data_IF_172224319191
#
_entry.id   IF_172224319191
#
_cell.length_a   1.000
_cell.length_b   1.000
_cell.length_c   1.000
_cell.angle_alpha   90.00
_cell.angle_beta   90.00
_cell.angle_gamma   90.00
#
_symmetry.space_group_name_H-M   'P 1'
#
loop_
_entity.id
_entity.type
_entity.pdbx_description
1 polymer ?
#
# COMPACT_ATOMS: atom_id res chain seq x y z
N UNK A 1 7.84 -4.22 20.34
CA UNK A 1 8.81 -4.52 20.80
C UNK A 1 10.44 -4.31 20.87
N UNK A 2 11.16 -4.12 21.81
CA UNK A 2 12.40 -3.11 21.87
C UNK A 2 13.49 -3.62 22.99
N UNK A 3 14.53 -3.76 21.86
CA UNK A 3 15.72 -4.46 23.12
C UNK A 3 16.52 -3.20 23.63
N UNK A 4 17.27 -3.43 25.23
CA UNK A 4 17.85 -2.06 25.17
C UNK A 4 18.60 -2.75 26.30
N UNK A 5 20.14 -2.01 26.04
CA UNK A 5 21.12 -2.53 26.70
C UNK A 5 21.05 -2.30 28.48
N UNK A 6 20.96 -2.84 29.21
CA UNK A 6 21.35 -3.04 30.50
C UNK A 6 19.76 -3.53 30.95
N UNK A 7 19.68 -2.95 33.01
CA UNK A 7 18.27 -3.60 33.58
C UNK A 7 17.48 -2.50 33.42
N UNK A 8 16.16 -2.60 32.59
CA UNK A 8 15.49 -1.42 32.96
C UNK A 8 13.98 -2.01 33.21
N UNK A 9 13.20 -1.17 34.27
CA UNK A 9 11.93 -1.77 34.65
C UNK A 9 11.22 -0.56 34.70
N UNK A 10 9.97 -0.75 33.60
CA UNK A 10 8.82 -0.25 33.86
C UNK A 10 7.38 -0.58 33.95
N UNK A 11 6.43 -0.14 34.51
CA UNK A 11 4.81 -0.98 34.94
C UNK A 11 4.47 -0.64 33.74
N UNK A 12 4.56 0.14 32.59
CA UNK A 12 3.78 0.61 31.63
C UNK A 12 3.75 -0.68 30.00
N UNK A 13 4.90 -1.79 30.80
CA UNK A 13 5.31 -2.56 29.68
C UNK A 13 6.06 -3.65 30.47
N UNK A 14 6.03 -5.22 29.52
CA UNK A 14 6.42 -6.49 30.29
C UNK A 14 8.45 -6.25 29.57
N UNK A 15 8.62 -6.18 30.57
CA UNK A 15 10.26 -6.36 30.80
C UNK A 15 11.08 -7.62 30.77
N UNK A 16 11.57 -8.37 29.93
CA UNK A 16 11.99 -9.61 30.05
C UNK A 16 13.86 -9.02 29.95
N UNK A 17 14.45 -9.56 31.25
CA UNK A 17 15.91 -9.57 31.21
C UNK A 17 16.47 -10.32 30.66
N UNK A 18 17.71 -10.13 29.99
CA UNK A 18 19.19 -10.95 29.72
C UNK A 18 20.24 -10.51 30.45
N UNK A 19 21.35 -10.87 30.83
CA UNK A 19 22.16 -11.07 31.32
C UNK A 19 22.81 -9.44 31.30
N UNK A 20 22.57 -8.81 30.04
CA UNK A 20 23.22 -7.61 29.64
C UNK A 20 22.00 -6.32 28.87
N UNK A 21 21.42 -7.13 28.85
CA UNK A 21 19.62 -6.42 28.24
C UNK A 21 18.26 -6.37 29.01
N UNK A 22 17.66 -5.81 28.12
CA UNK A 22 16.21 -5.70 28.68
C UNK A 22 15.54 -5.78 27.18
N UNK A 23 14.21 -6.78 27.18
CA UNK A 23 13.41 -7.18 26.28
C UNK A 23 12.33 -5.95 26.91
N UNK A 24 11.56 -5.28 25.79
CA UNK A 24 10.69 -4.54 26.65
C UNK A 24 9.37 -4.56 25.65
N UNK A 25 8.28 -5.55 25.83
CA UNK A 25 7.29 -5.84 25.32
C UNK A 25 6.12 -4.84 25.71
N UNK A 26 5.56 -4.16 24.99
CA UNK A 26 4.05 -3.44 25.07
C UNK A 26 3.54 -2.43 23.80
N UNK A 27 2.87 -1.85 24.20
CA UNK A 27 1.72 -0.86 23.05
C UNK A 27 2.57 0.60 22.64
N UNK A 28 1.89 1.52 22.36
CA UNK A 28 2.68 2.88 21.79
C UNK A 28 3.53 3.70 22.90
N UNK A 29 2.95 3.43 24.16
CA UNK A 29 3.18 4.00 25.34
C UNK A 29 4.92 3.60 25.47
N UNK A 30 5.42 2.63 25.16
CA UNK A 30 7.07 2.05 25.54
C UNK A 30 7.78 3.24 24.08
N UNK A 31 7.23 3.31 22.99
CA UNK A 31 8.00 3.94 21.88
C UNK A 31 8.14 5.38 23.00
N UNK A 32 7.21 5.87 23.13
CA UNK A 32 7.42 7.33 23.46
C UNK A 32 8.90 7.36 24.82
N UNK A 33 8.60 6.51 25.76
CA UNK A 33 9.50 5.96 26.39
C UNK A 33 10.68 6.30 26.31
N UNK A 34 11.28 5.55 25.05
CA UNK A 34 12.56 4.73 24.49
C UNK A 34 13.20 6.09 23.49
N UNK A 35 12.43 7.04 23.16
CA UNK A 35 12.47 8.26 22.67
C UNK A 35 13.38 9.19 23.20
N UNK A 36 12.31 9.32 24.32
CA UNK A 36 12.50 10.18 25.75
C UNK A 36 13.59 10.07 26.81
N UNK A 37 13.78 8.96 26.59
CA UNK A 37 14.45 8.43 28.19
C UNK A 37 15.81 7.77 27.80
N UNK A 38 16.18 7.07 26.78
CA UNK A 38 17.40 5.98 26.06
C UNK A 38 17.81 6.25 25.30
N UNK A 39 18.88 7.76 24.82
CA UNK A 39 19.25 7.61 24.03
C UNK A 39 20.92 6.60 24.80
N UNK A 40 21.19 5.65 23.55
CA UNK A 40 22.65 5.26 23.38
C UNK A 40 21.32 3.46 23.36
N UNK A 41 22.27 2.86 21.63
CA UNK A 41 22.52 1.89 21.58
C UNK A 41 21.60 0.79 21.27
N UNK A 42 21.06 -0.08 20.28
CA UNK A 42 20.54 -0.93 19.85
C UNK A 42 18.91 -0.83 19.28
N UNK A 43 18.87 -0.10 18.65
CA UNK A 43 17.13 0.07 18.15
C UNK A 43 16.68 -1.06 16.59
N UNK A 44 16.43 -2.41 17.02
CA UNK A 44 15.64 -2.86 16.34
C UNK A 44 14.23 -2.89 16.68
N UNK A 45 13.64 -2.18 15.95
CA UNK A 45 12.23 -1.66 15.85
C UNK A 45 11.41 -2.29 15.04
N UNK A 46 10.32 -3.98 15.39
CA UNK A 46 9.63 -4.43 14.44
C UNK A 46 8.49 -3.89 14.91
N UNK A 47 7.83 -3.21 14.09
CA UNK A 47 6.44 -2.78 14.03
C UNK A 47 5.99 -4.07 12.47
N UNK A 48 4.95 -5.26 13.62
CA UNK A 48 3.98 -5.57 12.95
C UNK A 48 2.92 -4.81 12.58
N UNK A 49 2.52 -4.38 11.80
CA UNK A 49 1.20 -3.75 10.84
C UNK A 49 -0.11 -3.85 11.80
N UNK A 50 -1.00 -3.33 12.56
CA UNK A 50 -1.54 -3.27 13.92
C UNK A 50 -3.01 -3.39 13.34
N UNK A 51 -3.50 -2.88 11.89
CA UNK A 51 -4.05 -2.15 11.35
C UNK A 51 -5.24 -2.91 10.92
N UNK A 52 -5.74 -4.42 11.47
CA UNK A 52 -6.48 -5.34 10.43
C UNK A 52 -7.65 -5.30 11.13
N UNK A 53 -8.52 -5.70 10.71
CA UNK A 53 -10.37 -5.82 10.70
C UNK A 53 -10.80 -6.66 11.64
N UNK A 54 -9.85 -7.80 11.92
CA UNK A 54 -9.33 -9.11 12.88
C UNK A 54 -9.06 -8.33 14.23
N UNK A 55 -9.30 -8.61 15.30
CA UNK A 55 -9.29 -7.46 16.25
C UNK A 55 -7.70 -7.99 17.33
N UNK A 56 -7.03 -7.35 17.58
CA UNK A 56 -5.53 -7.39 18.35
C UNK A 56 -5.16 -5.97 18.73
N UNK A 57 -5.76 -5.14 18.92
CA UNK A 57 -5.50 -3.61 19.25
C UNK A 57 -6.50 -2.93 18.23
N UNK A 58 -7.23 -1.90 18.17
CA UNK A 58 -7.97 -1.27 17.55
C UNK A 58 -6.77 0.65 17.93
N UNK A 59 -6.16 0.88 17.25
CA UNK A 59 -5.99 2.32 17.11
C UNK A 59 -6.32 2.82 15.97
N UNK A 60 -7.61 3.66 16.27
CA UNK A 60 -8.38 4.66 15.36
C UNK A 60 -8.68 5.54 14.90
N UNK A 61 -6.71 5.79 15.14
CA UNK A 61 -6.11 7.64 14.52
C UNK A 61 -5.34 7.12 13.82
N UNK A 62 -4.67 5.82 13.03
CA UNK A 62 -4.14 5.91 11.90
C UNK A 62 -4.70 6.31 10.65
N UNK A 63 -4.00 6.81 9.83
CA UNK A 63 -4.56 7.27 8.48
C UNK A 63 -5.08 6.42 7.36
N UNK A 64 -4.53 5.10 7.45
CA UNK A 64 -4.28 4.20 6.74
C UNK A 64 -5.05 2.49 7.32
N UNK A 65 -5.68 1.64 7.15
CA UNK A 65 -6.16 0.33 7.22
C UNK A 65 -4.55 -0.71 7.00
N UNK A 66 -4.16 -0.86 7.52
CA UNK A 66 -2.62 -2.14 7.14
C UNK A 66 -3.17 -3.32 7.70
N UNK A 67 -3.10 -4.04 7.17
CA UNK A 67 -3.17 -5.87 7.06
C UNK A 67 -1.93 -6.51 7.22
N UNK A 68 -1.34 -7.14 8.49
CA UNK A 68 -0.52 -7.90 8.58
C UNK A 68 -0.23 -8.64 7.14
N UNK A 69 1.24 -8.53 6.93
CA UNK A 69 2.03 -8.98 5.99
C UNK A 69 2.23 -7.86 4.75
N UNK A 70 1.28 -7.05 4.85
CA UNK A 70 1.55 -5.93 4.28
C UNK A 70 3.15 -5.23 4.18
N UNK A 71 4.23 -4.90 3.43
CA UNK A 71 5.54 -4.99 3.52
C UNK A 71 5.36 -2.73 3.02
N UNK A 72 5.43 -2.26 3.46
CA UNK A 72 5.52 -0.48 3.01
C UNK A 72 7.03 -0.19 3.20
N UNK A 73 7.95 0.68 2.65
CA UNK A 73 9.33 0.82 2.55
C UNK A 73 8.84 2.52 3.20
N UNK A 74 10.05 3.22 3.97
CA UNK A 74 10.06 4.18 4.47
C UNK A 74 10.10 5.05 3.00
N UNK A 75 9.22 6.29 3.58
CA UNK A 75 9.65 7.27 2.15
C UNK A 75 7.94 6.97 1.17
N UNK A 76 7.14 5.90 2.07
CA UNK A 76 6.38 6.04 0.72
C UNK A 76 4.72 6.48 1.98
N UNK A 77 3.79 7.37 1.23
CA UNK A 77 3.27 8.29 1.85
C UNK A 77 1.63 7.32 1.44
N UNK A 78 0.47 7.48 2.63
CA UNK A 78 -0.52 6.94 2.48
C UNK A 78 -1.16 7.78 3.32
N UNK A 79 -2.56 8.05 2.69
CA UNK A 79 -3.85 9.06 2.26
C UNK A 79 -4.47 8.69 3.30
N UNK A 80 -5.64 9.14 3.76
CA UNK A 80 -6.88 9.03 5.05
C UNK A 80 -7.84 7.87 4.36
N UNK A 81 -7.92 6.93 4.92
CA UNK A 81 -9.08 5.91 4.68
C UNK A 81 -8.50 4.69 3.80
N UNK A 82 -7.05 4.93 3.20
CA UNK A 82 -6.69 3.83 2.47
C UNK A 82 -6.78 2.86 3.55
N UNK A 83 -6.25 1.37 2.38
CA UNK A 83 -6.60 -0.14 2.79
C UNK A 83 -5.27 -0.52 1.91
N UNK A 84 -4.86 -1.12 2.73
CA UNK A 84 -3.56 -2.19 2.22
C UNK A 84 -3.83 -3.50 3.08
N UNK A 85 -3.72 -4.73 1.74
CA UNK A 85 -4.44 -5.89 2.02
C UNK A 85 -3.00 -7.00 2.09
N UNK A 86 -3.53 -8.12 3.04
CA UNK A 86 -2.13 -8.68 3.05
C UNK A 86 -1.47 -8.85 2.19
N UNK A 87 -0.03 -8.84 2.03
CA UNK A 87 1.23 -9.66 1.00
C UNK A 87 1.83 -8.21 0.35
N UNK A 88 0.53 -7.35 0.57
CA UNK A 88 1.12 -6.32 -0.70
C UNK A 88 2.45 -5.42 -0.41
N UNK A 89 2.83 -5.15 -1.33
CA UNK A 89 4.47 -4.43 -1.13
C UNK A 89 4.23 -2.82 -1.67
N UNK A 90 4.32 -1.44 -0.64
CA UNK A 90 4.49 -0.61 -1.03
C UNK A 90 6.26 -0.07 -0.91
N UNK A 91 6.38 0.81 -2.37
CA UNK A 91 8.17 1.08 -2.17
C UNK A 91 8.56 2.50 -2.33
N UNK A 92 9.08 2.71 -1.96
CA UNK A 92 9.37 3.84 -1.79
C UNK A 92 9.32 5.30 -2.31
N UNK A 93 8.70 6.71 -1.83
CA UNK A 93 8.60 7.50 -2.70
C UNK A 93 6.99 7.39 -3.26
N UNK A 94 6.20 5.78 -3.22
CA UNK A 94 4.46 5.97 -3.76
C UNK A 94 4.01 6.54 -2.97
N UNK A 95 2.73 7.31 -3.37
CA UNK A 95 1.56 8.07 -3.01
C UNK A 95 0.55 7.54 -3.40
N UNK A 96 -0.15 7.16 -2.44
CA UNK A 96 -1.40 6.17 -2.15
C UNK A 96 -3.03 7.38 -1.75
N UNK A 97 -3.73 7.62 -2.92
CA UNK A 97 -4.59 8.42 -2.31
C UNK A 97 -5.76 7.98 -1.55
N UNK A 98 -6.85 8.94 -1.13
CA UNK A 98 -7.74 8.67 -0.09
C UNK A 98 -8.33 7.55 -0.93
N UNK A 99 -8.86 6.81 0.81
CA UNK A 99 -9.85 5.60 0.38
C UNK A 99 -9.46 4.88 -0.68
N UNK A 100 -8.19 4.81 -1.08
CA UNK A 100 -7.77 3.67 -2.29
C UNK A 100 -7.16 1.83 -1.36
N UNK A 101 -7.80 0.86 -2.07
CA UNK A 101 -7.33 0.29 -1.54
C UNK A 101 -6.45 -0.66 -2.37
N UNK A 102 -5.67 -1.02 -1.89
CA UNK A 102 -4.16 -2.31 -2.37
C UNK A 102 -4.58 -3.34 -1.79
N UNK A 103 -5.42 -3.99 -3.00
CA UNK A 103 -5.33 -5.75 -2.56
C UNK A 103 -4.24 -5.96 -2.35
N UNK A 104 -4.49 -7.45 -2.21
CA UNK A 104 -3.76 -8.47 -1.59
C UNK A 104 -2.55 -8.94 -2.63
N UNK A 105 -1.16 -9.35 -1.86
CA UNK A 105 -0.09 -9.04 -3.20
C UNK A 105 0.50 -8.02 -4.07
N UNK A 106 -0.52 -7.29 -4.53
CA UNK A 106 -0.52 -6.09 -5.05
C UNK A 106 1.14 -5.82 -5.10
N UNK A 107 1.51 -4.80 -6.14
CA UNK A 107 3.25 -4.56 -5.53
C UNK A 107 2.96 -3.12 -6.73
N UNK A 108 3.29 -2.38 -5.25
CA UNK A 108 3.40 -0.56 -5.78
C UNK A 108 4.98 -0.25 -5.97
N UNK A 109 5.35 0.15 -7.55
CA UNK A 109 6.60 0.73 -7.40
C UNK A 109 6.89 1.93 -6.95
N UNK A 110 8.21 2.14 -6.97
CA UNK A 110 8.96 3.28 -6.31
C UNK A 110 8.35 4.83 -7.12
N UNK A 111 7.66 5.65 -6.78
CA UNK A 111 7.58 6.96 -6.95
C UNK A 111 6.14 6.46 -7.68
N UNK A 112 5.60 5.59 -7.70
CA UNK A 112 3.96 5.65 -8.61
C UNK A 112 3.20 6.39 -7.47
N UNK A 113 2.57 7.24 -8.52
CA UNK A 113 1.54 7.69 -7.59
C UNK A 113 0.21 7.71 -8.18
N UNK A 114 -1.03 6.76 -6.57
CA UNK A 114 -2.05 6.29 -7.34
C UNK A 114 -3.26 7.47 -6.06
N UNK A 115 -4.33 7.87 -7.25
CA UNK A 115 -4.90 8.95 -6.89
C UNK A 115 -5.96 8.00 -5.79
N UNK A 116 -7.24 9.09 -5.50
CA UNK A 116 -8.25 8.68 -4.29
C UNK A 116 -9.51 7.65 -4.86
N UNK A 117 -9.95 7.05 -4.26
CA UNK A 117 -11.16 5.69 -4.29
C UNK A 117 -10.75 4.93 -5.36
N UNK A 118 -9.48 4.80 -5.73
CA UNK A 118 -8.50 3.68 -6.34
C UNK A 118 -8.53 2.29 -6.43
N UNK A 119 -9.21 1.53 -6.51
CA UNK A 119 -8.78 -0.43 -6.46
C UNK A 119 -7.66 -0.86 -7.00
N UNK A 120 -6.90 -1.10 -6.77
CA UNK A 120 -5.57 -2.22 -7.29
C UNK A 120 -5.60 -3.45 -6.70
N UNK A 121 -5.99 -4.04 -7.86
CA UNK A 121 -6.95 -5.69 -7.61
C UNK A 121 -5.41 -6.51 -7.36
N UNK A 122 -5.82 -7.62 -6.85
CA UNK A 122 -4.90 -8.59 -6.28
C UNK A 122 -3.68 -9.06 -6.92
N UNK A 123 -2.62 -9.07 -7.04
CA UNK A 123 -1.47 -9.19 -7.67
C UNK A 123 -1.13 -8.83 -8.65
N UNK A 124 -1.41 -7.48 -8.63
CA UNK A 124 -1.49 -6.56 -9.73
C UNK A 124 -0.16 -5.88 -9.30
N UNK A 125 0.62 -5.52 -10.60
CA UNK A 125 1.95 -4.66 -10.78
C UNK A 125 2.01 -3.63 -11.54
N UNK A 126 2.38 -2.50 -10.41
CA UNK A 126 2.79 -0.95 -10.79
C UNK A 126 3.94 -0.55 -10.87
N UNK A 127 4.40 -1.19 -11.75
CA UNK A 127 5.70 -0.24 -12.02
C UNK A 127 5.83 0.73 -11.96
N UNK A 128 7.46 0.84 -11.26
CA UNK A 128 8.56 1.78 -10.30
C UNK A 128 8.91 2.51 -11.16
N UNK A 129 9.56 3.64 -10.84
CA UNK A 129 10.49 4.35 -11.92
C UNK A 129 11.00 5.28 -10.61
N UNK A 130 12.17 5.10 -10.34
CA UNK A 130 13.68 6.05 -9.49
C UNK A 130 14.46 6.51 -10.34
N UNK A 131 14.97 5.68 -11.39
CA UNK A 131 15.90 5.83 -12.33
C UNK A 131 15.42 5.78 -13.70
N UNK A 132 15.80 6.47 -14.66
CA UNK A 132 16.37 7.85 -14.28
C UNK A 132 15.41 8.80 -13.96
N UNK A 133 16.07 10.10 -13.07
CA UNK A 133 15.09 11.10 -12.37
C UNK A 133 14.38 11.98 -13.68
N UNK A 134 14.83 11.91 -14.93
CA UNK A 134 13.71 12.45 -15.95
C UNK A 134 12.80 12.08 -16.25
N UNK A 135 12.35 10.68 -16.46
CA UNK A 135 11.30 9.93 -16.61
C UNK A 135 10.17 10.01 -15.26
N UNK A 136 8.80 10.16 -15.86
CA UNK A 136 7.53 10.33 -14.77
C UNK A 136 7.83 9.34 -14.18
N UNK A 137 7.14 8.37 -13.20
CA UNK A 137 6.68 7.44 -12.60
C UNK A 137 5.22 7.22 -13.14
N UNK A 138 4.74 6.17 -12.81
CA UNK A 138 3.37 5.69 -13.10
C UNK A 138 2.44 6.63 -12.08
N UNK A 139 1.62 6.78 -12.86
CA UNK A 139 0.36 7.78 -12.48
C UNK A 139 -1.12 7.11 -12.52
N UNK A 140 -1.96 6.99 -11.82
CA UNK A 140 -3.06 6.24 -11.84
C UNK A 140 -4.03 7.57 -11.39
N UNK A 141 -5.17 7.75 -12.06
CA UNK A 141 -6.16 8.90 -11.47
C UNK A 141 -6.87 8.09 -10.52
N UNK A 142 -7.54 9.16 -10.27
CA UNK A 142 -8.93 8.68 -9.26
C UNK A 142 -9.90 7.76 -9.71
N UNK A 143 -10.51 7.11 -8.68
CA UNK A 143 -11.50 6.24 -9.28
C UNK A 143 -11.36 5.40 -9.97
N UNK A 144 -9.94 4.91 -10.52
CA UNK A 144 -9.80 3.38 -11.55
C UNK A 144 -9.73 2.40 -10.73
N UNK A 145 -10.04 1.39 -11.61
CA UNK A 145 -10.27 0.41 -11.01
C UNK A 145 -8.92 -0.66 -11.95
N UNK A 146 -7.87 -1.32 -11.26
CA UNK A 146 -6.90 -1.78 -11.68
C UNK A 146 -7.76 -3.77 -11.56
N UNK A 147 -7.43 -4.50 -12.60
CA UNK A 147 -7.88 -5.73 -12.48
C UNK A 147 -6.82 -6.96 -11.58
N UNK A 148 -7.24 -7.77 -11.40
CA UNK A 148 -5.93 -8.49 -10.52
C UNK A 148 -4.65 -9.03 -11.56
N UNK A 149 -3.93 -9.13 -11.08
CA UNK A 149 -2.56 -9.95 -11.98
C UNK A 149 -2.55 -8.45 -13.50
N UNK A 150 -3.07 -7.75 -13.09
CA UNK A 150 -2.69 -6.44 -14.50
C UNK A 150 -1.05 -6.03 -13.56
N UNK A 151 -0.79 -5.78 -15.16
CA UNK A 151 0.43 -4.84 -15.13
C UNK A 151 0.50 -3.50 -15.29
N UNK A 152 1.01 -2.76 -15.44
CA UNK A 152 0.66 -1.13 -15.73
C UNK A 152 2.94 -0.73 -15.89
N UNK A 153 2.71 -0.75 -17.19
CA UNK A 153 4.05 -0.29 -17.41
C UNK A 153 5.23 0.94 -16.93
N UNK A 154 6.21 1.44 -16.86
CA UNK A 154 6.80 2.58 -16.54
C UNK A 154 6.39 3.17 -17.03
N UNK A 155 6.03 4.79 -16.73
CA UNK A 155 6.04 6.00 -17.27
C UNK A 155 4.44 6.20 -17.61
N UNK A 156 3.84 5.46 -17.61
CA UNK A 156 2.37 5.21 -17.88
C UNK A 156 1.25 5.78 -16.95
N UNK A 157 0.45 6.89 -17.85
CA UNK A 157 -0.69 7.44 -17.19
C UNK A 157 -2.31 6.72 -16.89
N UNK A 158 -2.89 6.70 -16.57
CA UNK A 158 -3.99 6.11 -15.99
C UNK A 158 -5.31 7.28 -15.96
N UNK A 159 -6.17 7.69 -16.36
CA UNK A 159 -7.19 8.80 -16.37
C UNK A 159 -8.02 8.43 -15.44
N UNK A 160 -8.67 9.39 -14.75
CA UNK A 160 -9.79 9.39 -13.68
C UNK A 160 -10.63 8.23 -14.64
N UNK A 161 -11.57 7.70 -13.78
CA UNK A 161 -12.45 6.65 -13.89
C UNK A 161 -12.24 5.28 -14.87
N UNK A 162 -10.79 5.53 -15.30
CA UNK A 162 -10.46 4.12 -15.67
C UNK A 162 -10.83 2.30 -15.29
N UNK A 163 -10.89 1.81 -16.34
CA UNK A 163 -10.93 0.39 -15.66
C UNK A 163 -10.30 -0.64 -16.47
N UNK A 164 -8.93 -1.02 -16.34
CA UNK A 164 -7.51 -2.05 -16.88
C UNK A 164 -8.83 -3.21 -16.11
N UNK A 165 -8.61 -4.64 -17.33
CA UNK A 165 -8.99 -5.99 -17.18
C UNK A 165 -8.25 -6.22 -16.14
N UNK A 166 -8.61 -7.43 -15.80
CA UNK A 166 -8.01 -8.72 -15.09
C UNK A 166 -6.89 -9.06 -16.16
N UNK A 167 -5.50 -9.73 -15.60
CA UNK A 167 -4.69 -9.50 -16.33
C UNK A 167 -3.53 -9.05 -17.71
N UNK A 168 -4.53 -8.15 -17.51
CA UNK A 168 -3.92 -6.90 -18.78
C UNK A 168 -2.21 -6.56 -18.39
N UNK A 169 -1.49 -6.19 -19.49
CA UNK A 169 -0.54 -5.64 -19.60
C UNK A 169 -0.72 -4.15 -20.39
N UNK A 170 -0.50 -2.96 -19.90
CA UNK A 170 -0.49 -1.77 -19.74
C UNK A 170 0.46 -0.97 -20.36
N UNK A 171 0.47 -1.26 -22.15
CA UNK A 171 1.80 -0.44 -22.60
C UNK A 171 1.88 0.99 -23.08
N UNK A 172 0.71 1.52 -22.75
CA UNK A 172 0.52 2.98 -23.05
C UNK A 172 -0.73 3.42 -22.11
N UNK A 173 -0.93 5.03 -21.96
CA UNK A 173 -1.87 5.93 -21.64
C UNK A 173 -3.11 5.48 -21.61
N UNK A 174 -4.10 5.71 -20.65
CA UNK A 174 -5.57 5.10 -20.81
C UNK A 174 -6.17 6.04 -20.51
N UNK A 175 -6.63 6.77 -21.60
CA UNK A 175 -7.84 7.97 -21.49
C UNK A 175 -9.10 7.84 -20.38
N UNK A 176 -9.12 8.92 -19.39
CA UNK A 176 -10.52 8.97 -18.54
C UNK A 176 -11.71 8.02 -18.78
N UNK A 177 -12.13 7.20 -17.97
CA UNK A 177 -13.46 6.97 -18.35
C UNK A 177 -13.35 5.88 -19.45
N UNK A 178 -12.14 4.91 -20.34
CA UNK A 178 -11.79 4.27 -20.85
C UNK A 178 -11.64 2.89 -19.81
N UNK A 179 -12.23 1.36 -20.58
CA UNK A 179 -12.26 0.26 -19.96
C UNK A 179 -10.76 -0.06 -21.25
N UNK A 180 -9.93 -0.85 -20.76
CA UNK A 180 -9.12 -1.68 -21.61
C UNK A 180 -9.10 -2.96 -20.98
N UNK A 181 -8.08 -3.47 -21.87
CA UNK A 181 -7.86 -5.26 -21.63
C UNK A 181 -6.93 -5.61 -22.64
N UNK A 182 -6.25 -6.70 -22.18
CA UNK A 182 -5.38 -7.84 -22.97
C UNK A 182 -4.05 -7.31 -22.96
N UNK A 183 -3.43 -8.57 -23.44
CA UNK A 183 -1.95 -8.09 -23.16
C UNK A 183 -1.27 -8.22 -25.20
N UNK A 184 -0.77 -6.99 -25.58
CA UNK A 184 -0.80 -5.60 -24.62
C UNK A 184 -2.21 -5.19 -24.54
N UNK A 185 -2.46 -4.55 -24.09
CA UNK A 185 -3.92 -3.62 -23.42
C UNK A 185 -4.60 -3.07 -24.09
N UNK A 186 -5.75 -2.75 -24.64
CA UNK A 186 -6.58 -2.15 -26.23
C UNK A 186 -7.97 -1.85 -25.14
N UNK A 187 -8.11 -0.47 -25.84
CA UNK A 187 -9.31 0.42 -25.32
C UNK A 187 -10.17 -0.77 -26.23
N UNK A 188 -11.52 -1.32 -24.60
CA UNK A 188 -12.50 -1.56 -25.67
C UNK A 188 -14.28 -1.17 -25.89
N UNK A 189 -13.75 -0.48 -24.40
CA UNK A 189 -14.95 0.61 -24.30
C UNK A 189 -15.60 1.71 -23.71
N UNK A 190 -15.71 2.44 -23.54
CA UNK A 190 -16.40 3.57 -22.16
C UNK A 190 -16.64 2.88 -21.27
N UNK A 191 -16.46 3.44 -20.01
CA UNK A 191 -16.71 2.69 -18.77
C UNK A 191 -18.24 3.14 -18.83
N UNK A 192 -18.73 4.29 -19.01
CA UNK A 192 -20.32 4.58 -18.82
C UNK A 192 -21.35 3.81 -19.29
N UNK A 193 -20.43 2.53 -20.74
CA UNK A 193 -21.38 1.55 -21.04
C UNK A 193 -21.88 0.40 -20.52
N UNK A 194 -20.56 0.45 -18.96
CA UNK A 194 -20.93 -0.62 -18.40
C UNK A 194 -21.58 -0.73 -16.93
N UNK A 195 -22.10 0.60 -16.98
CA UNK A 195 -22.95 1.12 -15.76
C UNK A 195 -24.21 0.43 -16.89
N UNK A 196 -24.39 0.65 -18.14
CA UNK A 196 -25.76 0.20 -18.56
C UNK A 196 -26.26 -1.22 -19.25
N UNK A 197 -25.62 -2.27 -19.26
CA UNK A 197 -25.40 -3.42 -19.30
C UNK A 197 -24.93 -4.10 -18.67
N UNK A 198 -25.45 -4.80 -18.06
CA UNK A 198 -25.05 -6.13 -17.10
C UNK A 198 -24.05 -7.38 -17.84
N UNK A 199 -24.33 -7.91 -19.16
CA UNK A 199 -23.84 -8.62 -19.81
C UNK A 199 -22.05 -8.14 -19.91
N UNK A 200 -21.95 -6.71 -19.94
CA UNK A 200 -20.54 -6.41 -19.82
C UNK A 200 -20.26 -6.48 -18.97
N UNK A 201 -20.37 -7.14 -17.72
CA UNK A 201 -19.74 -7.33 -16.44
C UNK A 201 -19.26 -8.51 -16.14
N UNK A 202 -19.97 -9.44 -17.09
CA UNK A 202 -19.02 -10.81 -17.08
C UNK A 202 -17.99 -11.10 -18.32
N UNK A 203 -17.53 -10.22 -19.21
CA UNK A 203 -16.34 -10.18 -20.08
C UNK A 203 -15.73 -9.20 -19.50
N UNK A 204 -15.26 -8.67 -18.29
CA UNK A 204 -14.26 -8.10 -17.27
C UNK A 204 -13.73 -8.67 -16.60
N UNK A 205 -14.52 -10.40 -16.21
CA UNK A 205 -13.81 -11.72 -15.16
C UNK A 205 -12.99 -12.14 -16.14
#
# INVERSE_FOLDING_TARGET
MALMKGHIEDARCTCLHGEDFTLLIGSGDVLEMIETECMQEALFQYRYAQSSKVPLLLNSEEPARLEPGSIIREGAVLKKGCIVLMGAVVNIGAVIGEETMIDMNAVIGSGAKIGRRTHIGAGAVIAGMLEPICKDAVKIGDDVLIGANAVVLEGIQIGNQAVVGAGSVVTRDVPEGMVVQGIPARVVKARCEIRTDPAINESLR
#
